data_IF_282471517940
#
_entry.id   IF_282471517940
#
_cell.length_a   1.000
_cell.length_b   1.000
_cell.length_c   1.000
_cell.angle_alpha   90.00
_cell.angle_beta   90.00
_cell.angle_gamma   90.00
#
_symmetry.space_group_name_H-M   'P 1'
#
loop_
_entity.id
_entity.type
_entity.pdbx_description
1 polymer ?
#
# COMPACT_ATOMS: atom_id res chain seq x y z
N UNK A 1 -25.37 -9.15 8.86
CA UNK A 1 -24.30 -8.65 9.42
C UNK A 1 -23.41 -8.53 8.60
N UNK A 2 -22.37 -7.46 8.92
CA UNK A 2 -20.87 -7.41 8.18
C UNK A 2 -19.68 -7.59 8.72
N UNK A 3 -19.07 -8.06 8.11
CA UNK A 3 -18.02 -8.39 8.83
C UNK A 3 -16.99 -7.37 9.45
N UNK A 4 -16.03 -7.25 10.30
CA UNK A 4 -14.98 -6.92 10.76
C UNK A 4 -14.55 -5.85 9.77
N UNK A 5 -13.82 -6.68 8.80
CA UNK A 5 -13.05 -6.14 7.11
C UNK A 5 -13.97 -5.66 6.58
N UNK A 6 -15.31 -6.28 6.21
CA UNK A 6 -16.07 -5.59 5.55
C UNK A 6 -16.31 -3.63 6.04
N UNK A 7 -16.39 -3.42 7.14
CA UNK A 7 -16.42 -2.18 7.81
C UNK A 7 -15.62 -1.49 8.00
N UNK A 8 -14.22 -1.82 8.00
CA UNK A 8 -12.99 -1.18 7.50
C UNK A 8 -12.47 -0.46 6.46
N UNK A 9 -12.80 -2.03 5.58
CA UNK A 9 -13.44 -1.53 3.84
C UNK A 9 -14.05 -0.66 3.48
N UNK A 10 -15.20 -0.94 3.56
CA UNK A 10 -16.29 0.67 3.56
C UNK A 10 -16.07 2.13 4.13
N UNK A 11 -15.14 1.98 5.58
CA UNK A 11 -14.50 3.18 5.99
C UNK A 11 -13.68 3.82 5.07
N UNK A 12 -12.82 2.90 4.67
CA UNK A 12 -11.23 3.57 3.80
C UNK A 12 -11.56 3.70 2.82
N UNK A 13 -12.74 3.40 1.82
CA UNK A 13 -13.41 3.31 0.51
C UNK A 13 -13.86 4.65 0.88
N UNK A 14 -15.06 4.98 2.05
CA UNK A 14 -15.79 6.08 2.06
C UNK A 14 -14.54 7.62 2.01
N UNK A 15 -14.19 7.02 3.30
CA UNK A 15 -12.48 8.56 3.49
C UNK A 15 -11.79 8.88 1.83
N UNK A 16 -11.48 7.89 1.28
CA UNK A 16 -10.91 7.96 -0.19
C UNK A 16 -11.88 8.97 -1.29
N UNK A 17 -13.04 8.41 -1.10
CA UNK A 17 -13.97 9.07 -1.94
C UNK A 17 -14.61 10.77 -1.17
N UNK A 18 -13.91 10.52 0.31
CA UNK A 18 -14.74 11.88 0.56
C UNK A 18 -14.11 13.09 -0.09
N UNK A 19 -14.98 14.48 -0.90
CA UNK A 19 -14.49 15.59 -1.81
C UNK A 19 -13.32 16.07 -0.45
N UNK A 20 -13.08 15.99 0.43
CA UNK A 20 -11.88 16.99 1.74
C UNK A 20 -10.80 16.09 1.60
N UNK A 21 -10.59 14.71 0.41
CA UNK A 21 -9.52 14.23 0.42
C UNK A 21 -8.61 14.46 -0.59
N UNK A 22 -7.42 14.93 -0.30
CA UNK A 22 -6.33 15.17 -0.87
C UNK A 22 -5.57 14.03 -1.55
N UNK A 23 -5.64 12.81 -1.38
CA UNK A 23 -4.52 11.88 -1.67
C UNK A 23 -5.33 10.68 -2.72
N UNK A 24 -4.55 11.44 -4.09
CA UNK A 24 -4.41 11.10 -5.40
C UNK A 24 -4.71 9.72 -5.49
N UNK A 25 -5.74 8.80 -5.81
CA UNK A 25 -5.68 7.72 -6.41
C UNK A 25 -5.66 6.35 -4.83
N UNK A 26 -6.16 7.08 -3.59
CA UNK A 26 -5.82 6.52 -2.06
C UNK A 26 -6.77 4.90 -2.69
N UNK A 27 -8.16 4.97 -3.25
CA UNK A 27 -9.23 4.05 -3.16
C UNK A 27 -8.27 2.95 -4.03
N UNK A 28 -7.89 3.07 -5.43
CA UNK A 28 -7.51 1.98 -6.24
C UNK A 28 -6.01 1.65 -5.86
N UNK A 29 -5.40 2.25 -5.35
CA UNK A 29 -3.79 1.99 -4.64
C UNK A 29 -4.33 0.66 -3.65
N UNK A 30 -4.95 1.48 -2.76
CA UNK A 30 -5.13 0.22 -1.60
C UNK A 30 -6.16 -0.68 -1.97
N UNK A 31 -7.05 -1.06 -2.89
CA UNK A 31 -7.48 -2.17 -3.42
C UNK A 31 -6.64 -3.43 -4.29
N UNK A 32 -5.97 -2.62 -4.73
CA UNK A 32 -4.45 -2.99 -4.83
C UNK A 32 -3.49 -3.92 -3.94
N UNK A 33 -3.23 -2.51 -3.35
CA UNK A 33 -2.42 -3.56 -1.79
C UNK A 33 -2.82 -4.57 -1.58
N UNK A 34 -4.31 -4.20 -0.91
CA UNK A 34 -5.10 -5.42 -0.19
C UNK A 34 -4.86 -7.10 -1.09
N UNK A 35 -5.20 -6.84 -2.18
CA UNK A 35 -5.04 -8.28 -3.73
C UNK A 35 -4.10 -8.81 -3.73
N UNK A 36 -2.86 -7.96 -3.59
CA UNK A 36 -1.18 -8.52 -3.41
C UNK A 36 -0.73 -8.95 -2.23
N UNK A 37 -0.89 -7.83 -1.36
CA UNK A 37 -0.91 -8.60 0.13
C UNK A 37 -1.68 -10.08 0.12
N UNK A 38 -3.30 -10.17 0.42
CA UNK A 38 -3.82 -11.48 0.47
C UNK A 38 -3.09 -12.64 -0.21
N UNK A 39 -2.55 -12.40 -1.83
CA UNK A 39 -2.26 -13.20 -2.28
C UNK A 39 -0.50 -14.30 -1.85
N UNK A 40 -0.04 -13.22 -1.17
CA UNK A 40 1.16 -13.61 -0.68
C UNK A 40 1.01 -13.77 0.35
N UNK A 41 -0.15 -13.25 1.31
CA UNK A 41 -0.12 -14.29 2.79
C UNK A 41 -0.83 -16.11 2.64
N UNK A 42 -1.51 -16.17 1.70
CA UNK A 42 -1.74 -17.38 1.17
C UNK A 42 -0.69 -18.00 0.72
N UNK A 43 -0.02 -17.58 0.23
CA UNK A 43 0.99 -18.55 -0.16
C UNK A 43 2.36 -19.14 1.08
N UNK A 44 2.33 -17.95 1.42
CA UNK A 44 3.24 -17.99 2.58
C UNK A 44 2.75 -18.36 4.12
N UNK A 45 1.09 -18.79 4.14
CA UNK A 45 0.28 -19.38 5.35
C UNK A 45 0.60 -18.33 6.27
N UNK A 46 0.42 -16.72 5.98
CA UNK A 46 0.12 -15.86 7.04
C UNK A 46 -1.14 -15.72 7.26
N UNK A 47 -1.31 -14.94 8.64
CA UNK A 47 -2.46 -14.60 9.10
C UNK A 47 -3.31 -13.49 8.30
N UNK A 48 -4.18 -14.44 6.88
CA UNK A 48 -4.89 -13.13 5.91
C UNK A 48 -5.78 -11.86 6.92
N UNK A 49 -6.35 -12.59 7.68
CA UNK A 49 -7.17 -11.38 7.93
C UNK A 49 -6.23 -10.15 8.66
N UNK A 50 -5.59 -10.55 9.48
CA UNK A 50 -4.68 -9.09 10.37
C UNK A 50 -3.80 -8.45 9.01
N UNK A 51 -3.46 -9.59 7.75
CA UNK A 51 -2.92 -9.17 6.50
C UNK A 51 -3.87 -8.11 5.81
N UNK A 52 -5.26 -8.65 5.35
CA UNK A 52 -6.01 -7.86 4.86
C UNK A 52 -6.23 -6.70 5.58
N UNK A 53 -6.59 -6.30 7.20
CA UNK A 53 -6.80 -4.99 7.76
C UNK A 53 -5.93 -4.41 7.58
N UNK A 54 -4.72 -4.93 7.85
CA UNK A 54 -3.35 -4.16 7.78
C UNK A 54 -3.34 -3.58 6.35
N UNK A 55 -3.35 -3.69 5.06
CA UNK A 55 -3.53 -3.13 3.90
C UNK A 55 -4.38 -2.29 3.77
N UNK A 56 -5.35 -2.82 4.14
CA UNK A 56 -6.75 -1.52 3.99
C UNK A 56 -6.49 -0.54 5.11
N UNK A 57 -5.70 -0.27 5.90
CA UNK A 57 -5.37 1.08 6.86
C UNK A 57 -4.10 1.15 6.82
N UNK A 58 -2.91 0.30 5.70
CA UNK A 58 -2.05 1.32 5.90
C UNK A 58 -1.76 2.68 5.55
N UNK A 59 -2.41 3.31 4.69
CA UNK A 59 -2.23 4.79 4.40
C UNK A 59 -3.40 5.73 4.57
N UNK A 60 -4.16 4.68 5.74
CA UNK A 60 -5.12 5.65 6.24
C UNK A 60 -5.08 7.14 7.01
N UNK A 61 -4.11 7.22 7.61
CA UNK A 61 -3.43 8.52 8.00
C UNK A 61 -3.31 9.29 6.81
N UNK A 62 -2.51 8.61 5.94
CA UNK A 62 -2.13 10.12 4.41
C UNK A 62 -4.05 10.48 3.83
N UNK A 63 -4.43 9.44 3.57
CA UNK A 63 -5.86 9.74 3.26
C UNK A 63 -6.73 10.27 4.08
N UNK A 64 -6.86 10.23 5.06
CA UNK A 64 -7.57 11.15 6.84
C UNK A 64 -7.21 12.61 6.22
N UNK A 65 -5.71 12.74 5.79
CA UNK A 65 -5.16 14.27 6.63
C UNK A 65 -3.88 14.18 6.12
N UNK A 66 -3.64 14.82 4.60
CA UNK A 66 -2.62 14.86 3.95
C UNK A 66 -1.11 15.44 5.07
N UNK A 67 -1.48 16.02 6.03
CA UNK A 67 -0.28 16.82 6.82
C UNK A 67 -0.02 15.43 7.82
N UNK A 68 -0.51 14.38 7.75
CA UNK A 68 0.56 12.86 8.33
C UNK A 68 0.89 12.52 7.67
N UNK A 69 0.95 12.50 6.27
CA UNK A 69 1.75 12.08 5.38
C UNK A 69 3.33 11.54 5.57
N UNK A 70 4.02 12.83 6.15
CA UNK A 70 5.76 12.24 6.36
C UNK A 70 5.78 11.61 7.51
N UNK A 71 4.93 11.03 7.90
CA UNK A 71 4.73 10.04 9.51
C UNK A 71 4.01 8.95 9.14
N UNK A 72 3.51 8.94 7.81
CA UNK A 72 1.92 8.29 7.74
C UNK A 72 2.26 6.81 8.51
N UNK A 73 3.16 5.79 8.60
CA UNK A 73 3.58 4.95 9.17
C UNK A 73 2.91 4.88 11.04
N UNK A 74 3.37 6.04 11.23
CA UNK A 74 3.45 6.16 12.79
C UNK A 74 2.05 6.43 12.90
N UNK A 75 1.83 7.62 12.06
CA UNK A 75 0.20 7.76 12.48
C UNK A 75 -0.90 6.53 12.08
N UNK A 76 -0.69 5.90 11.06
CA UNK A 76 -1.37 4.85 10.64
C UNK A 76 -1.73 3.86 11.66
N UNK A 77 -0.66 3.49 12.02
CA UNK A 77 -0.51 2.27 13.31
C UNK A 77 -1.40 2.92 14.61
N UNK A 78 -1.22 3.80 14.77
CA UNK A 78 -2.08 5.00 16.14
C UNK A 78 -3.56 4.91 15.74
N UNK A 79 -3.86 5.19 14.01
CA UNK A 79 -4.99 5.28 13.95
C UNK A 79 -5.70 3.95 13.34
N UNK A 80 -4.96 3.06 13.16
CA UNK A 80 -5.48 1.93 13.02
C UNK A 80 -6.14 1.14 14.74
N UNK A 81 -4.96 1.77 15.40
CA UNK A 81 -5.05 1.21 16.86
C UNK A 81 -6.50 1.96 17.57
N UNK A 82 -7.06 2.98 17.12
CA UNK A 82 -8.56 3.85 17.29
C UNK A 82 -9.87 2.69 16.85
N UNK A 83 -8.99 2.92 15.29
CA UNK A 83 -10.01 2.48 14.28
C UNK A 83 -11.11 0.78 15.39
N UNK A 84 -10.04 0.43 15.68
CA UNK A 84 -10.09 -1.33 15.90
C UNK A 84 -10.18 -2.01 17.11
N UNK A 85 -10.10 -0.63 18.11
CA UNK A 85 -10.45 -0.95 19.02
C UNK A 85 -12.01 -0.58 19.49
N UNK A 86 -12.40 0.78 18.91
CA UNK A 86 -13.52 0.78 18.77
C UNK A 86 -14.58 -0.47 17.63
N UNK A 87 -14.16 -1.05 17.60
CA UNK A 87 -15.20 -2.20 16.70
C UNK A 87 -14.78 -3.40 17.32
N UNK A 88 -13.75 -3.07 18.87
CA UNK A 88 -13.78 -4.36 20.25
C UNK A 88 -12.73 -5.95 18.91
N UNK A 89 -12.10 -5.54 18.49
CA UNK A 89 -10.86 -6.00 17.95
C UNK A 89 -9.86 -6.41 18.65
N UNK A 90 -9.50 -7.79 18.92
CA UNK A 90 -8.48 -8.12 20.07
C UNK A 90 -7.41 -7.57 20.44
N UNK A 91 -6.90 -7.00 21.22
CA UNK A 91 -6.03 -6.48 21.52
C UNK A 91 -4.82 -6.74 20.88
N UNK A 92 -4.21 -8.13 21.08
CA UNK A 92 -3.06 -8.95 20.75
C UNK A 92 -3.31 -9.16 18.92
N UNK A 93 -4.07 -8.84 18.41
CA UNK A 93 -4.41 -8.92 16.55
C UNK A 93 -3.63 -7.56 16.68
N UNK A 94 -4.84 -6.43 17.23
CA UNK A 94 -4.65 -5.32 17.01
C UNK A 94 -2.89 -4.56 16.84
N UNK A 95 -2.30 -5.39 17.80
CA UNK A 95 -0.59 -4.87 17.96
C UNK A 95 -0.19 -5.60 16.42
N UNK A 96 -0.75 -6.65 15.73
CA UNK A 96 0.22 -7.48 14.95
C UNK A 96 -0.11 -6.41 13.58
N UNK A 97 -1.31 -5.83 13.48
CA UNK A 97 -1.87 -4.60 12.47
C UNK A 97 -0.96 -3.68 12.29
N UNK A 98 -0.94 -3.22 13.62
CA UNK A 98 -0.14 -2.04 14.13
C UNK A 98 1.29 -2.11 13.32
N UNK A 99 1.97 -3.27 13.72
CA UNK A 99 3.20 -3.76 13.79
C UNK A 99 3.69 -3.93 11.41
N UNK A 100 2.61 -4.51 10.91
CA UNK A 100 2.06 -4.14 9.67
C UNK A 100 2.10 -2.89 8.79
N UNK A 101 1.99 -2.06 9.08
CA UNK A 101 1.58 -1.00 9.27
C UNK A 101 2.79 0.11 9.48
N UNK A 102 2.95 -0.38 11.12
CA UNK A 102 4.50 0.97 10.87
C UNK A 102 5.71 0.14 10.17
N UNK A 103 5.59 -1.07 9.77
CA UNK A 103 6.93 -1.46 8.87
C UNK A 103 6.77 -1.29 7.21
N UNK A 104 5.87 -1.00 7.19
CA UNK A 104 5.38 -1.41 5.75
C UNK A 104 5.98 -0.21 4.94
N UNK A 105 6.66 0.87 5.29
CA UNK A 105 7.31 1.87 4.51
C UNK A 105 8.79 1.41 4.55
N UNK A 106 8.97 1.15 3.26
CA UNK A 106 10.02 0.76 2.76
C UNK A 106 11.40 1.46 2.52
N UNK A 107 11.31 3.12 2.89
CA UNK A 107 12.20 4.26 2.71
C UNK A 107 12.35 4.21 4.18
N UNK A 108 11.81 3.93 5.08
CA UNK A 108 12.33 3.85 6.67
C UNK A 108 13.26 2.80 7.23
N UNK A 109 13.25 2.01 6.79
CA UNK A 109 14.52 0.76 7.16
C UNK A 109 13.60 -0.15 7.92
N UNK A 110 12.86 -0.02 8.85
CA UNK A 110 12.23 -0.89 9.41
C UNK A 110 12.05 -2.23 9.32
N UNK A 111 12.78 -2.55 10.47
CA UNK A 111 12.32 -4.74 10.26
C UNK A 111 11.31 -4.90 10.22
N UNK A 112 10.84 -6.13 9.42
CA UNK A 112 9.51 -6.44 9.59
C UNK A 112 9.78 -8.29 10.46
N UNK A 113 9.44 -7.83 11.66
CA UNK A 113 9.41 -8.98 12.29
C UNK A 113 8.67 -10.20 12.54
N UNK A 114 7.26 -9.55 11.18
CA UNK A 114 5.97 -11.44 10.95
C UNK A 114 6.20 -10.89 9.71
N UNK A 115 5.55 -12.02 9.23
CA UNK A 115 5.40 -12.74 7.74
C UNK A 115 4.18 -11.82 7.62
N UNK A 116 3.08 -11.50 7.99
CA UNK A 116 1.92 -10.56 8.46
C UNK A 116 2.71 -8.73 7.63
N UNK A 117 3.44 -8.82 8.24
CA UNK A 117 4.64 -7.06 8.01
C UNK A 117 5.18 -7.40 6.62
N UNK A 118 5.78 -8.73 6.37
CA UNK A 118 6.11 -9.05 5.11
C UNK A 118 5.60 -8.86 4.24
N UNK A 119 3.76 -9.60 4.36
CA UNK A 119 3.15 -9.48 3.03
C UNK A 119 2.54 -7.85 2.58
N UNK A 120 2.28 -7.66 3.96
CA UNK A 120 1.73 -6.20 3.62
C UNK A 120 2.73 -4.79 2.61
N UNK A 121 3.81 -4.93 3.68
CA UNK A 121 5.47 -3.86 2.71
C UNK A 121 5.64 -4.68 1.32
N UNK A 122 5.81 -5.97 0.97
CA UNK A 122 5.70 -6.65 -0.30
C UNK A 122 4.45 -6.28 -1.34
N UNK A 123 3.01 -5.97 -0.82
CA UNK A 123 2.06 -6.11 -1.79
C UNK A 123 1.71 -4.37 -1.66
N UNK A 124 2.01 -3.57 -1.21
CA UNK A 124 2.68 -1.79 -1.14
C UNK A 124 3.57 -1.77 -2.38
N UNK A 125 4.35 -2.69 -2.35
CA UNK A 125 5.33 -2.20 -3.16
C UNK A 125 4.88 -2.83 -4.85
N UNK A 126 4.53 -4.13 -4.70
CA UNK A 126 3.67 -4.88 -6.05
C UNK A 126 2.63 -4.29 -6.54
N UNK A 127 1.66 -3.40 -5.60
CA UNK A 127 0.83 -2.46 -6.13
C UNK A 127 0.92 -1.54 -6.97
N UNK A 128 2.28 -1.14 -7.06
CA UNK A 128 2.95 0.48 -8.16
C UNK A 128 3.44 -0.70 -9.48
N UNK A 129 3.56 -1.70 -9.75
CA UNK A 129 3.39 -2.06 -10.99
C UNK A 129 2.24 -2.17 -11.95
N UNK A 130 1.01 -1.87 -11.30
CA UNK A 130 -0.21 -2.43 -11.81
C UNK A 130 -0.71 -0.99 -12.03
N UNK A 131 -0.39 0.31 -11.23
CA UNK A 131 -0.39 1.65 -11.25
C UNK A 131 0.35 2.43 -12.13
N UNK A 132 1.01 1.83 -13.14
CA UNK A 132 1.64 3.34 -13.74
C UNK A 132 1.06 4.27 -14.53
N UNK A 133 -0.15 4.16 -14.80
CA UNK A 133 -1.21 5.60 -15.36
C UNK A 133 -1.41 6.20 -14.09
N UNK A 134 -1.58 5.93 -13.01
CA UNK A 134 -1.72 6.47 -11.47
C UNK A 134 -0.48 7.33 -11.23
N UNK A 135 1.19 6.49 -11.23
CA UNK A 135 1.97 7.03 -10.86
C UNK A 135 2.28 8.41 -12.13
N UNK A 136 1.64 7.97 -13.55
CA UNK A 136 2.41 8.77 -14.37
C UNK A 136 1.36 10.05 -14.58
N UNK A 137 0.17 10.10 -13.75
CA UNK A 137 -0.89 11.23 -13.66
C UNK A 137 -0.29 12.39 -12.31
N UNK A 138 0.31 11.39 -11.71
CA UNK A 138 0.85 12.00 -10.12
C UNK A 138 2.26 12.83 -11.06
N UNK A 139 3.07 12.00 -11.36
CA UNK A 139 3.91 12.74 -12.04
C UNK A 139 3.65 14.37 -12.58
N UNK A 140 3.23 14.10 -13.90
CA UNK A 140 2.92 15.66 -14.36
C UNK A 140 1.42 16.20 -14.20
N UNK A 141 0.88 16.02 -12.81
CA UNK A 141 0.22 16.94 -12.35
C UNK A 141 0.84 17.34 -11.42
N UNK A 142 1.13 16.47 -9.75
CA UNK A 142 1.33 16.88 -8.72
C UNK A 142 3.17 17.71 -8.45
N UNK A 143 3.62 16.77 -9.43
CA UNK A 143 5.07 17.24 -9.78
C UNK A 143 5.47 17.95 -10.79
N UNK A 144 4.35 18.26 -11.59
CA UNK A 144 4.30 19.30 -12.53
C UNK A 144 6.05 18.90 -13.94
N UNK A 145 5.93 17.37 -13.54
CA UNK A 145 7.45 16.95 -14.39
C UNK A 145 7.25 17.07 -15.68
N UNK A 146 8.28 17.53 -16.90
CA UNK A 146 8.26 16.93 -18.10
C UNK A 146 7.60 15.48 -18.54
N UNK A 147 7.38 15.27 -19.93
CA UNK A 147 7.32 14.25 -20.49
C UNK A 147 8.04 13.04 -19.69
N UNK A 148 9.41 13.33 -20.31
CA UNK A 148 10.77 12.44 -20.49
C UNK A 148 11.07 12.01 -18.64
N UNK A 149 11.38 13.39 -17.74
CA UNK A 149 11.50 13.67 -16.84
C UNK A 149 10.69 12.72 -15.24
N UNK A 150 9.15 12.53 -16.21
CA UNK A 150 7.94 11.84 -15.25
C UNK A 150 8.36 10.35 -15.75
N UNK A 151 8.31 10.13 -16.79
CA UNK A 151 8.71 8.59 -16.95
C UNK A 151 10.01 8.17 -16.50
N UNK A 152 11.14 8.96 -16.32
CA UNK A 152 12.13 8.53 -15.91
C UNK A 152 11.82 8.06 -14.13
N UNK A 153 10.81 8.95 -13.37
CA UNK A 153 10.67 9.22 -11.90
C UNK A 153 9.57 7.91 -12.04
N UNK A 154 8.77 7.53 -12.57
CA UNK A 154 8.03 6.22 -12.66
C UNK A 154 9.25 4.90 -12.72
N UNK A 155 9.93 5.19 -13.70
CA UNK A 155 10.81 3.96 -13.72
C UNK A 155 11.40 3.57 -12.48
N UNK A 156 12.07 4.64 -12.09
CA UNK A 156 13.14 4.72 -10.45
C UNK A 156 12.12 4.07 -9.68
N UNK A 157 11.16 4.70 -9.83
CA UNK A 157 9.76 4.28 -8.81
C UNK A 157 9.78 2.69 -8.41
N UNK A 158 9.41 2.19 -9.81
CA UNK A 158 9.23 1.14 -10.04
C UNK A 158 10.51 -0.12 -9.26
N UNK A 159 11.63 0.44 -10.14
CA UNK A 159 12.67 -0.30 -9.82
C UNK A 159 13.16 -0.42 -8.15
N UNK A 160 12.78 1.01 -7.44
CA UNK A 160 13.36 0.42 -6.02
C UNK A 160 11.90 -0.33 -5.46
N UNK A 161 11.01 -0.14 -5.63
CA UNK A 161 9.65 -0.79 -5.52
C UNK A 161 10.01 -2.49 -5.87
N UNK A 162 10.68 -3.19 -7.24
CA UNK A 162 11.10 -4.35 -7.67
C UNK A 162 11.89 -4.96 -6.61
N UNK A 163 13.30 -3.97 -6.41
CA UNK A 163 14.68 -3.95 -5.40
C UNK A 163 14.13 -4.61 -3.93
N UNK A 164 12.82 -4.34 -3.46
CA UNK A 164 12.44 -4.44 -2.07
C UNK A 164 11.80 -6.02 -1.90
N UNK A 165 11.12 -6.22 -3.26
CA UNK A 165 10.81 -7.41 -3.17
C UNK A 165 11.43 -8.85 -2.62
N UNK A 166 10.73 -9.47 -2.25
CA UNK A 166 11.19 -11.04 -1.31
C UNK A 166 11.14 -12.07 -2.63
N UNK A 167 11.60 -13.14 -2.66
CA UNK A 167 11.86 -13.77 -4.24
C UNK A 167 10.15 -14.36 -4.39
N UNK A 168 9.35 -14.87 -3.35
CA UNK A 168 8.01 -15.29 -3.30
C UNK A 168 7.16 -14.24 -4.17
N UNK A 169 7.50 -12.76 -3.64
CA UNK A 169 6.74 -11.61 -4.53
C UNK A 169 6.98 -11.07 -5.57
N UNK A 170 8.34 -11.50 -5.88
CA UNK A 170 8.22 -10.98 -7.32
C UNK A 170 8.05 -12.25 -8.75
N UNK A 171 7.71 -13.17 -7.99
CA UNK A 171 7.54 -14.52 -8.69
C UNK A 171 5.71 -14.47 -8.70
N UNK A 172 5.36 -13.35 -7.94
CA UNK A 172 3.85 -12.75 -8.14
C UNK A 172 3.76 -12.08 -9.09
N UNK A 173 4.59 -10.85 -9.33
CA UNK A 173 4.59 -9.48 -10.27
C UNK A 173 5.65 -9.39 -11.78
N UNK A 174 6.78 -10.69 -11.64
CA UNK A 174 7.13 -10.43 -12.42
C UNK A 174 6.81 -10.07 -14.35
N UNK A 175 5.61 -10.26 -14.45
CA UNK A 175 4.98 -10.26 -16.04
C UNK A 175 4.48 -8.78 -15.65
N UNK A 176 3.70 -8.58 -14.45
CA UNK A 176 3.53 -6.93 -14.61
C UNK A 176 4.40 -6.13 -14.14
N UNK A 177 5.96 -6.48 -13.59
CA UNK A 177 6.90 -5.42 -13.89
C UNK A 177 7.29 -5.59 -15.27
N UNK A 178 7.25 -6.64 -15.89
CA UNK A 178 8.22 -6.67 -17.64
C UNK A 178 7.30 -5.72 -18.05
N UNK A 179 5.52 -6.22 -17.90
CA UNK A 179 5.08 -4.92 -19.22
C UNK A 179 5.02 -3.37 -18.52
N UNK A 180 5.16 -3.23 -16.89
CA UNK A 180 5.50 -1.77 -16.77
C UNK A 180 6.64 -1.13 -17.12
N UNK A 181 7.92 -1.89 -17.30
CA UNK A 181 9.25 -1.42 -17.68
C UNK A 181 8.59 -1.13 -19.41
N UNK A 182 8.49 -1.93 -19.63
CA UNK A 182 8.32 -1.98 -21.31
C UNK A 182 7.56 -0.85 -21.80
N UNK A 183 6.90 -0.22 -20.96
CA UNK A 183 5.76 1.05 -21.65
C UNK A 183 6.67 1.98 -21.39
N UNK A 184 7.25 2.32 -20.27
CA UNK A 184 7.98 3.24 -19.83
C UNK A 184 9.77 3.27 -20.45
N UNK A 185 10.17 2.51 -21.56
CA UNK A 185 11.06 2.63 -22.11
C UNK A 185 10.96 3.30 -23.57
N UNK A 186 9.43 2.70 -23.97
CA UNK A 186 9.82 3.15 -25.20
C UNK A 186 9.91 4.70 -25.74
N UNK A 187 10.69 5.12 -27.15
CA UNK A 187 11.42 6.29 -27.17
C UNK A 187 10.53 6.46 -28.04
N UNK A 188 10.16 8.44 -28.41
CA UNK A 188 8.95 8.69 -29.05
C UNK A 188 10.01 8.96 -30.19
#
# INVERSE_FOLDING_TARGET
>A
MTGLVDKIRDLVEETCNAETNEFIGGWPHTVSVVKYSKALAEKLGADVETVEIAAYLHDYASIKDAKLTPEHHIHGAEEAEKILSGLNYPKARIDKVKHCIYAHRGSQKIPRETLEADCVANGDAMAHFNAVPELLFLAYTKYAFGIEEGKEWVRAKLERSWNKLTPDAKDIVKEDYAVADKILVQKI
#
